data_IF_925507775257
#
_entry.id   IF_925507775257
#
_cell.length_a   1.000
_cell.length_b   1.000
_cell.length_c   1.000
_cell.angle_alpha   90.00
_cell.angle_beta   90.00
_cell.angle_gamma   90.00
#
_symmetry.space_group_name_H-M   'P 1'
#
loop_
_entity.id
_entity.type
_entity.pdbx_description
1 polymer ?
#
# COMPACT_ATOMS: atom_id res chain seq x y z
N UNK A 1 -1.82 -7.10 -21.47
CA UNK A 1 -3.07 -6.58 -21.37
C UNK A 1 -4.17 -7.95 -20.71
N UNK A 2 -4.28 -8.24 -18.97
CA UNK A 2 -4.94 -9.10 -18.34
C UNK A 2 -6.59 -9.50 -18.70
N UNK A 3 -7.15 -8.84 -19.20
CA UNK A 3 -8.36 -8.48 -19.38
C UNK A 3 -9.32 -9.44 -18.63
N UNK A 4 -9.35 -9.01 -17.50
CA UNK A 4 -10.14 -9.88 -16.30
C UNK A 4 -9.59 -11.28 -15.49
N UNK A 5 -8.21 -11.84 -16.03
CA UNK A 5 -7.23 -12.54 -15.16
C UNK A 5 -6.08 -11.81 -14.36
N UNK A 6 -6.72 -10.75 -13.90
CA UNK A 6 -5.69 -10.46 -13.35
C UNK A 6 -4.60 -11.11 -11.83
N UNK A 7 -5.78 -12.17 -11.49
CA UNK A 7 -4.90 -13.57 -10.74
C UNK A 7 -3.75 -14.27 -10.98
N UNK A 8 -3.99 -14.67 -12.37
CA UNK A 8 -3.65 -15.25 -13.50
C UNK A 8 -2.36 -14.59 -13.55
N UNK A 9 -2.66 -13.70 -14.02
CA UNK A 9 -1.16 -12.87 -14.18
C UNK A 9 -0.46 -12.57 -13.17
N UNK A 10 -1.18 -11.76 -12.24
CA UNK A 10 -0.12 -11.77 -10.94
C UNK A 10 0.45 -13.58 -10.26
N UNK A 11 -0.15 -14.39 -10.45
CA UNK A 11 0.66 -15.94 -10.05
C UNK A 11 1.90 -15.95 -11.42
N UNK A 12 0.95 -15.54 -12.26
CA UNK A 12 2.24 -15.88 -13.48
C UNK A 12 3.71 -15.21 -12.98
N UNK A 13 3.56 -13.94 -12.99
CA UNK A 13 4.38 -12.89 -12.85
C UNK A 13 5.45 -13.50 -11.68
N UNK A 14 4.75 -13.69 -10.44
CA UNK A 14 5.35 -14.12 -9.12
C UNK A 14 5.67 -15.47 -9.21
N UNK A 15 5.61 -16.26 -9.53
CA UNK A 15 6.48 -17.61 -9.66
C UNK A 15 7.18 -18.09 -11.31
N UNK A 16 6.97 -17.11 -12.05
CA UNK A 16 7.44 -17.15 -13.60
C UNK A 16 7.04 -18.44 -14.05
N UNK A 17 5.76 -18.57 -14.47
CA UNK A 17 5.11 -19.46 -15.40
C UNK A 17 4.30 -19.02 -16.02
N UNK A 18 4.15 -19.85 -17.26
CA UNK A 18 2.88 -18.84 -18.27
C UNK A 18 1.87 -19.51 -17.51
N UNK A 19 1.10 -17.89 -18.13
CA UNK A 19 -0.15 -17.39 -17.65
C UNK A 19 -1.42 -18.76 -17.78
N UNK A 20 -1.27 -19.18 -19.07
CA UNK A 20 -1.89 -20.44 -19.17
C UNK A 20 -1.72 -21.71 -18.33
N UNK A 21 -0.53 -21.66 -18.04
CA UNK A 21 -0.77 -22.73 -16.76
C UNK A 21 -0.96 -22.05 -15.56
N UNK A 22 -1.75 -21.10 -15.14
CA UNK A 22 -2.38 -20.48 -14.21
C UNK A 22 -4.01 -20.84 -14.36
N UNK A 23 -4.80 -22.39 -14.17
CA UNK A 23 -5.99 -22.50 -14.62
C UNK A 23 -6.67 -22.29 -13.35
N UNK A 24 -7.95 -21.86 -13.62
CA UNK A 24 -8.94 -21.55 -12.42
C UNK A 24 -9.53 -22.81 -11.74
N UNK A 25 -9.21 -22.71 -10.57
CA UNK A 25 -9.13 -23.76 -9.08
C UNK A 25 -7.44 -24.19 -8.89
N UNK A 26 -6.71 -23.42 -9.50
CA UNK A 26 -5.04 -23.79 -9.43
C UNK A 26 -5.06 -22.91 -7.78
N UNK A 27 -3.91 -23.61 -7.21
CA UNK A 27 -3.35 -23.25 -5.96
C UNK A 27 -2.52 -22.20 -6.52
N UNK A 28 -1.94 -22.20 -7.65
CA UNK A 28 -0.84 -20.17 -8.21
C UNK A 28 -1.95 -19.67 -8.25
N UNK A 29 -3.08 -20.06 -8.67
CA UNK A 29 -3.91 -18.91 -8.73
C UNK A 29 -4.72 -18.25 -7.75
N UNK A 30 -5.05 -18.76 -6.60
CA UNK A 30 -5.10 -18.99 -5.43
C UNK A 30 -4.27 -17.99 -4.54
N UNK A 31 -3.68 -18.65 -4.53
CA UNK A 31 -1.91 -17.18 -4.14
C UNK A 31 -1.48 -16.14 -4.96
N UNK A 32 -2.47 -16.24 -6.04
CA UNK A 32 -1.92 -14.80 -7.14
C UNK A 32 -3.13 -14.39 -6.56
N UNK A 33 -4.59 -14.70 -6.65
CA UNK A 33 -5.18 -13.71 -5.53
C UNK A 33 -5.15 -13.30 -4.34
N UNK A 34 -4.49 -14.22 -3.22
CA UNK A 34 -4.64 -13.33 -2.07
C UNK A 34 -3.47 -12.32 -2.08
N UNK A 35 -2.21 -12.52 -3.11
CA UNK A 35 -1.63 -11.72 -2.77
C UNK A 35 -1.66 -10.41 -3.41
N UNK A 36 -2.50 -10.12 -4.28
CA UNK A 36 -3.42 -8.75 -4.81
C UNK A 36 -3.81 -8.19 -3.97
N UNK A 37 -5.04 -9.27 -3.37
CA UNK A 37 -5.84 -8.60 -2.39
C UNK A 37 -5.31 -7.83 -1.22
N UNK A 38 -4.19 -8.74 -0.83
CA UNK A 38 -3.33 -8.40 0.22
C UNK A 38 -2.43 -7.01 0.27
N UNK A 39 -1.63 -7.40 -0.56
CA UNK A 39 -0.17 -6.65 -0.77
C UNK A 39 -0.37 -5.20 -1.73
N UNK A 40 -1.37 -5.06 -2.53
CA UNK A 40 -1.42 -3.86 -3.20
C UNK A 40 -1.35 -2.29 -2.20
N UNK A 41 -1.55 -2.30 -1.66
CA UNK A 41 -1.43 -1.30 -0.21
C UNK A 41 -0.60 -1.50 1.07
N UNK A 42 0.65 -1.62 -0.12
CA UNK A 42 1.99 -2.28 1.29
C UNK A 42 1.49 -3.26 2.27
N UNK A 43 0.42 -4.09 2.37
CA UNK A 43 -0.05 -5.36 3.19
C UNK A 43 1.69 -6.40 3.01
N UNK A 44 1.95 -7.32 4.17
CA UNK A 44 2.96 -8.24 4.62
C UNK A 44 2.58 -9.35 4.90
N UNK A 45 3.05 -9.94 4.86
CA UNK A 45 2.46 -11.75 6.07
C UNK A 45 1.30 -11.19 7.03
N UNK A 46 1.11 -10.37 8.08
CA UNK A 46 -0.51 -9.75 8.36
C UNK A 46 -1.27 -9.85 7.43
N UNK A 47 -1.08 -9.14 6.87
CA UNK A 47 -2.11 -8.97 5.48
C UNK A 47 -2.96 -10.57 4.76
N UNK A 48 -1.73 -11.26 4.48
CA UNK A 48 -1.59 -12.24 3.86
C UNK A 48 -2.78 -13.32 4.95
N UNK A 49 -2.33 -13.25 5.85
CA UNK A 49 -2.98 -14.20 7.17
C UNK A 49 -4.52 -13.78 6.75
N UNK A 50 -4.76 -12.33 7.18
CA UNK A 50 -6.20 -12.15 7.11
C UNK A 50 -6.79 -11.96 6.33
N UNK A 51 -6.63 -12.05 4.88
CA UNK A 51 -6.40 -12.63 3.54
C UNK A 51 -6.87 -14.18 3.85
N UNK A 52 -7.05 -15.13 4.32
CA UNK A 52 -6.87 -16.27 4.31
C UNK A 52 -5.88 -16.62 3.99
N UNK A 53 -4.37 -16.45 3.93
CA UNK A 53 -3.30 -17.36 4.25
C UNK A 53 -3.30 -18.06 4.67
N UNK A 54 -3.07 -18.61 6.19
CA UNK A 54 -3.47 -19.75 6.89
C UNK A 54 -4.34 -20.74 6.77
N UNK A 55 -5.74 -20.70 6.18
CA UNK A 55 -6.49 -21.44 5.58
C UNK A 55 -5.89 -22.13 4.53
N UNK A 56 -5.15 -21.56 3.83
CA UNK A 56 -4.22 -22.27 2.43
C UNK A 56 -2.88 -23.21 2.94
N UNK A 57 -3.03 -23.75 4.29
CA UNK A 57 -1.95 -23.68 4.63
C UNK A 57 -0.48 -23.39 4.43
N UNK A 58 -0.71 -21.88 4.57
CA UNK A 58 1.00 -21.40 3.63
C UNK A 58 1.46 -20.72 5.54
N UNK A 59 2.35 -21.11 5.68
CA UNK A 59 3.18 -21.10 7.25
C UNK A 59 3.65 -19.47 6.84
N UNK A 60 4.33 -18.79 7.81
CA UNK A 60 4.88 -17.18 8.07
C UNK A 60 5.79 -17.08 7.19
N UNK A 61 6.88 -18.60 6.47
CA UNK A 61 7.81 -18.34 5.97
C UNK A 61 7.57 -18.10 4.23
N UNK A 62 6.42 -18.85 3.91
CA UNK A 62 6.06 -19.25 2.67
C UNK A 62 5.09 -18.13 2.54
N UNK A 63 4.45 -17.25 3.06
CA UNK A 63 3.86 -15.96 3.35
C UNK A 63 4.63 -14.95 3.57
N UNK A 64 5.79 -14.70 3.82
CA UNK A 64 6.66 -13.73 3.80
C UNK A 64 7.65 -14.08 2.28
N UNK A 65 7.77 -15.64 1.57
CA UNK A 65 8.17 -15.39 0.41
C UNK A 65 7.10 -14.60 -0.54
N UNK A 66 6.22 -15.11 -0.66
CA UNK A 66 5.29 -14.64 -1.24
C UNK A 66 5.20 -13.14 -1.36
N UNK A 67 5.31 -12.39 -0.42
CA UNK A 67 5.40 -11.29 -0.18
C UNK A 67 6.53 -10.39 -1.12
N UNK A 68 7.51 -10.85 -1.09
CA UNK A 68 9.03 -10.73 -1.66
C UNK A 68 8.69 -10.50 -2.97
N UNK A 69 8.21 -12.02 -3.36
CA UNK A 69 8.36 -12.02 -4.46
C UNK A 69 7.00 -11.15 -5.60
N UNK A 70 6.08 -11.21 -4.57
CA UNK A 70 5.04 -10.20 -5.43
C UNK A 70 5.57 -8.72 -5.54
N UNK A 71 6.30 -8.11 -4.30
CA UNK A 71 6.61 -6.58 -4.40
C UNK A 71 8.08 -6.97 -5.92
N UNK A 72 8.93 -7.72 -5.84
CA UNK A 72 9.50 -8.55 -7.41
C UNK A 72 8.96 -7.99 -8.12
N UNK A 73 7.71 -8.34 -8.23
CA UNK A 73 7.28 -8.36 -9.87
C UNK A 73 6.57 -7.27 -9.71
N UNK A 74 5.92 -6.29 -9.21
CA UNK A 74 5.14 -4.89 -9.25
C UNK A 74 6.71 -3.97 -8.23
N UNK A 75 7.51 -3.64 -8.99
CA UNK A 75 8.34 -2.45 -8.66
C UNK A 75 8.01 -1.30 -8.70
N UNK A 76 6.92 -1.36 -9.81
CA UNK A 76 6.39 0.47 -10.11
C UNK A 76 5.48 0.77 -8.78
N UNK A 77 4.67 -0.23 -8.31
CA UNK A 77 4.00 0.10 -7.44
C UNK A 77 4.47 0.11 -5.69
N UNK A 78 5.47 -0.73 -5.72
CA UNK A 78 6.74 -0.21 -4.89
C UNK A 78 7.41 0.97 -4.37
N UNK A 79 7.59 1.36 -5.55
CA UNK A 79 8.03 2.49 -5.82
C UNK A 79 7.24 3.85 -5.60
N UNK A 80 6.11 3.72 -5.77
CA UNK A 80 4.80 4.82 -5.58
C UNK A 80 4.58 4.73 -4.23
N UNK A 81 4.21 3.71 -3.44
CA UNK A 81 4.38 3.97 -2.07
C UNK A 81 5.37 4.40 -1.51
N UNK A 82 6.90 4.38 -1.76
CA UNK A 82 7.95 5.09 -1.26
C UNK A 82 7.87 6.33 -1.57
N UNK A 83 7.60 7.30 -2.94
CA UNK A 83 7.37 8.38 -3.34
C UNK A 83 6.48 9.19 -2.95
N UNK A 84 5.10 8.67 -2.52
CA UNK A 84 4.32 9.13 -1.94
C UNK A 84 4.53 9.53 -0.85
N UNK A 85 4.99 8.67 0.20
CA UNK A 85 5.50 8.78 1.58
C UNK A 85 6.67 9.58 1.42
N UNK A 86 7.48 9.35 0.49
CA UNK A 86 8.75 10.89 0.61
C UNK A 86 7.73 11.91 0.69
N UNK A 87 6.86 12.38 -0.46
CA UNK A 87 6.72 13.28 -0.74
C UNK A 87 5.56 14.05 0.55
N UNK A 88 4.90 13.33 1.38
CA UNK A 88 3.96 13.99 3.10
C UNK A 88 5.05 13.99 3.85
N UNK A 89 6.69 13.16 3.57
CA UNK A 89 7.40 13.87 4.67
C UNK A 89 8.14 15.10 4.78
N UNK A 90 8.36 15.02 3.26
CA UNK A 90 9.23 16.73 2.66
C UNK A 90 7.75 17.56 2.99
N UNK A 91 7.06 17.45 2.22
CA UNK A 91 5.82 18.59 2.62
C UNK A 91 5.95 18.93 4.17
N UNK A 92 5.66 17.96 5.17
CA UNK A 92 5.46 18.58 6.52
C UNK A 92 6.53 18.78 6.97
N UNK A 93 8.03 18.37 6.34
CA UNK A 93 9.14 18.70 7.30
C UNK A 93 9.67 20.77 7.00
N UNK A 94 9.27 20.25 5.67
CA UNK A 94 9.51 21.67 5.17
C UNK A 94 8.18 22.74 4.96
N UNK A 95 6.89 22.50 5.05
CA UNK A 95 6.08 23.75 4.65
C UNK A 95 6.10 23.56 3.56
N UNK A 96 6.57 23.71 2.78
CA UNK A 96 6.29 23.82 1.42
C UNK A 96 5.59 22.61 0.59
N UNK A 97 5.15 23.26 -0.50
CA UNK A 97 4.84 22.32 -1.74
C UNK A 97 5.89 21.17 -2.48
N UNK A 98 5.23 20.02 -2.32
CA UNK A 98 6.41 19.42 -3.07
C UNK A 98 5.32 18.26 -4.06
N UNK A 99 5.43 18.09 -5.00
CA UNK A 99 5.04 17.11 -5.69
C UNK A 99 5.47 15.89 -5.97
N UNK A 100 4.49 15.10 -6.47
CA UNK A 100 5.25 13.58 -7.16
C UNK A 100 5.50 13.57 -8.16
N UNK A 101 6.61 12.59 -8.18
CA UNK A 101 6.79 12.19 -9.46
C UNK A 101 6.28 11.38 -10.28
N UNK A 102 4.99 10.91 -9.57
CA UNK A 102 4.00 10.20 -10.31
C UNK A 102 2.63 10.97 -10.11
N UNK A 103 2.07 11.02 -11.62
CA UNK A 103 0.87 11.66 -11.97
C UNK A 103 0.42 13.12 -11.24
N UNK A 104 1.78 13.41 -11.33
CA UNK A 104 1.27 15.32 -10.63
C UNK A 104 0.62 15.46 -9.26
N UNK A 105 0.36 14.44 -8.29
CA UNK A 105 -0.47 14.46 -7.06
C UNK A 105 0.97 15.25 -6.38
N UNK A 106 0.25 16.53 -5.55
CA UNK A 106 0.25 17.79 -5.00
C UNK A 106 0.51 17.20 -3.56
N UNK A 107 1.67 17.87 -2.54
CA UNK A 107 1.34 17.85 -1.01
C UNK A 107 1.74 19.17 -0.66
N UNK A 108 1.02 19.13 -0.11
CA UNK A 108 1.32 20.86 0.56
C UNK A 108 0.80 21.25 2.37
N UNK A 109 2.08 21.24 2.51
CA UNK A 109 1.58 21.11 4.87
C UNK A 109 1.85 22.82 5.26
N UNK A 110 0.61 23.18 5.91
CA UNK A 110 1.05 24.42 6.72
C UNK A 110 1.25 24.10 7.91
N UNK A 111 1.04 23.15 8.40
CA UNK A 111 2.00 22.73 9.86
C UNK A 111 0.54 22.30 11.07
N UNK A 112 -1.01 22.43 10.28
CA UNK A 112 -1.68 21.87 11.12
C UNK A 112 -2.63 21.16 9.96
N UNK A 113 -2.47 21.05 8.71
CA UNK A 113 -2.82 20.51 7.80
C UNK A 113 -2.13 19.70 6.75
N UNK A 114 -2.06 18.71 6.14
CA UNK A 114 -1.20 18.28 4.88
C UNK A 114 -2.49 18.08 4.40
N UNK A 115 -2.67 18.71 2.89
CA UNK A 115 -3.17 18.68 1.63
C UNK A 115 -2.76 17.74 0.71
N UNK A 116 -3.75 16.70 0.37
CA UNK A 116 -3.27 16.12 -0.90
C UNK A 116 -3.52 16.48 -1.60
N UNK A 117 -3.22 17.35 -3.10
CA UNK A 117 -4.29 17.29 -4.61
C UNK A 117 -4.03 16.35 -5.41
N UNK A 118 -5.27 15.52 -5.71
CA UNK A 118 -5.08 14.87 -6.64
C UNK A 118 -5.35 15.87 -8.24
N UNK A 119 -5.20 14.99 -9.23
CA UNK A 119 -5.17 15.47 -10.52
C UNK A 119 -7.01 15.88 -11.32
N UNK A 120 -7.69 15.20 -10.43
CA UNK A 120 -8.92 15.53 -10.32
C UNK A 120 -9.27 17.06 -9.79
N UNK A 121 -8.37 17.51 -9.04
CA UNK A 121 -8.52 18.88 -8.28
C UNK A 121 -9.03 18.42 -6.87
N UNK A 122 -9.53 17.10 -6.56
CA UNK A 122 -10.24 16.84 -5.45
C UNK A 122 -9.02 16.58 -4.30
N UNK A 123 -9.26 17.42 -3.10
CA UNK A 123 -8.15 17.01 -1.95
C UNK A 123 -8.43 16.01 -0.78
N UNK A 124 -7.36 15.45 -0.52
CA UNK A 124 -7.48 14.52 1.23
C UNK A 124 -6.64 15.28 1.99
N UNK A 125 -7.24 15.56 3.04
CA UNK A 125 -6.67 16.73 4.35
C UNK A 125 -6.44 15.06 5.46
N UNK A 126 -5.50 15.85 5.86
CA UNK A 126 -4.50 15.03 7.41
C UNK A 126 -4.48 16.24 8.34
N UNK A 127 -5.52 15.82 9.11
CA UNK A 127 -5.18 16.87 10.32
C UNK A 127 -4.29 16.80 11.29
N UNK A 128 -3.36 17.72 11.74
CA UNK A 128 -2.23 17.80 12.89
C UNK A 128 -1.18 16.58 12.48
N UNK A 129 -0.75 16.49 11.19
CA UNK A 129 0.16 15.62 11.03
C UNK A 129 1.79 15.55 11.60
N UNK A 130 1.99 14.68 12.34
CA UNK A 130 3.09 14.28 13.16
C UNK A 130 3.85 13.18 12.69
N UNK A 131 5.47 13.46 13.11
CA UNK A 131 5.93 11.76 13.15
C UNK A 131 5.83 11.05 14.53
N UNK A 132 6.33 9.93 14.39
CA UNK A 132 6.21 9.21 15.19
C UNK A 132 7.04 7.65 14.82
N UNK A 133 7.54 7.06 15.82
CA UNK A 133 7.83 5.49 15.56
C UNK A 133 7.17 4.83 15.33
N UNK A 134 6.78 3.79 14.69
CA UNK A 134 5.89 2.62 14.37
C UNK A 134 6.22 1.27 15.32
N UNK A 135 6.08 0.13 15.07
CA UNK A 135 6.17 -0.66 16.17
C UNK A 135 7.57 -1.51 15.50
N UNK A 136 8.28 -0.96 14.36
CA UNK A 136 9.26 -1.18 14.27
C UNK A 136 10.65 -0.08 14.09
N UNK A 137 10.27 0.79 15.20
CA UNK A 137 11.41 1.34 15.23
C UNK A 137 11.78 2.45 13.95
N UNK A 138 10.62 2.35 13.09
CA UNK A 138 11.21 3.32 11.76
C UNK A 138 10.02 4.52 12.12
N UNK A 139 10.11 5.65 11.31
CA UNK A 139 9.79 7.04 11.16
C UNK A 139 8.17 6.52 10.75
N UNK A 140 7.23 6.83 11.45
CA UNK A 140 5.94 6.75 10.14
C UNK A 140 5.31 8.13 10.52
N UNK A 141 4.34 8.79 9.99
CA UNK A 141 3.53 9.88 9.60
C UNK A 141 1.97 9.38 11.02
N UNK A 142 1.97 9.84 11.61
CA UNK A 142 0.53 10.23 12.56
C UNK A 142 -0.48 11.69 12.27
N UNK A 143 -1.63 11.76 12.00
CA UNK A 143 -2.32 12.23 12.06
C UNK A 143 -3.77 12.08 13.20
N UNK A 144 -4.31 13.61 13.31
CA UNK A 144 -5.58 12.98 13.82
C UNK A 144 -6.93 12.63 12.81
N UNK A 145 -7.66 11.74 12.93
CA UNK A 145 -8.51 11.26 12.40
C UNK A 145 -9.50 10.34 12.92
N UNK A 146 -10.26 9.83 12.51
CA UNK A 146 -11.25 8.79 13.33
C UNK A 146 -10.74 7.15 12.70
N UNK A 147 -10.73 6.63 13.96
CA UNK A 147 -10.03 5.31 13.58
C UNK A 147 -10.99 3.99 13.21
N UNK A 148 -10.76 3.52 11.85
CA UNK A 148 -11.63 2.94 11.53
C UNK A 148 -12.41 1.42 11.95
N UNK A 149 -11.69 1.43 13.29
CA UNK A 149 -11.80 -0.15 14.12
C UNK A 149 -12.53 0.75 15.49
N UNK A 150 -12.02 1.51 16.13
CA UNK A 150 -13.07 1.99 17.09
C UNK A 150 -14.11 2.92 16.81
N UNK A 151 -13.81 3.54 15.55
CA UNK A 151 -14.59 4.52 15.36
C UNK A 151 -14.70 5.67 16.19
N UNK A 152 -13.60 6.41 16.82
CA UNK A 152 -13.12 7.17 17.98
C UNK A 152 -12.17 8.16 17.16
N UNK A 153 -11.93 9.60 17.03
CA UNK A 153 -11.43 10.57 16.88
C UNK A 153 -10.35 10.31 17.63
N UNK A 154 -8.87 10.08 16.95
CA UNK A 154 -7.58 10.36 17.76
C UNK A 154 -6.54 9.99 16.85
N UNK A 155 -5.08 9.53 17.15
CA UNK A 155 -4.27 9.87 16.42
C UNK A 155 -4.10 8.13 15.65
N UNK A 156 -4.16 8.49 14.06
CA UNK A 156 -4.26 6.95 13.31
C UNK A 156 -2.44 7.31 12.51
N UNK A 157 -1.94 6.22 12.89
CA UNK A 157 -1.00 6.23 11.30
C UNK A 157 -1.36 6.08 9.92
N UNK A 158 -0.28 6.76 9.32
CA UNK A 158 -0.32 6.41 8.03
C UNK A 158 0.83 6.64 7.52
N UNK A 159 1.37 5.98 6.18
CA UNK A 159 2.48 5.27 5.61
C UNK A 159 2.32 5.38 3.89
N UNK A 160 2.80 4.85 3.21
CA UNK A 160 3.00 4.72 1.63
C UNK A 160 1.57 4.12 1.08
N UNK A 161 1.48 3.23 1.12
CA UNK A 161 0.57 2.33 1.18
C UNK A 161 -0.69 2.52 1.57
N UNK A 162 -0.65 3.32 2.97
CA UNK A 162 -2.27 3.92 3.10
C UNK A 162 -2.67 5.19 2.29
N UNK A 163 -1.48 6.08 2.25
CA UNK A 163 -1.72 7.01 1.46
C UNK A 163 -2.16 7.15 -0.56
N UNK A 164 -1.45 5.65 -0.80
CA UNK A 164 -1.86 4.91 -2.38
C UNK A 164 -3.23 4.66 -1.95
N UNK A 165 -3.51 3.96 -0.89
CA UNK A 165 -5.04 3.55 -1.00
C UNK A 165 -6.00 4.52 -0.77
N UNK A 166 -6.20 5.65 -0.17
CA UNK A 166 -6.78 6.85 -0.11
C UNK A 166 -6.49 7.55 -1.75
N UNK A 167 -5.74 7.30 -2.12
CA UNK A 167 -5.32 8.30 -3.50
C UNK A 167 -5.85 7.35 -4.60
N UNK A 168 -5.80 6.28 -4.52
CA UNK A 168 -6.68 5.45 -5.71
C UNK A 168 -7.99 5.19 -5.70
#
# INVERSE_FOLDING_TARGET
NSHGKIYEASASKMFNIPIEAVTKGSDYRAKGKVAELALGYQGAVGALKTMGGEKMGLSDMEMDTIVKKWRKANPAIVALWGDLEGCAIRSIQTRKKVISIHKNIEFNCNGEVMAIKLPSGRQLFYQNPTFTLNKWGKQSIQYKGMDQTTKQWTNVDTYGGKLTENIV
#
